data_IF_850994456172
#
_entry.id   IF_850994456172
#
_cell.length_a   1.000
_cell.length_b   1.000
_cell.length_c   1.000
_cell.angle_alpha   90.00
_cell.angle_beta   90.00
_cell.angle_gamma   90.00
#
_symmetry.space_group_name_H-M   'P 1'
#
loop_
_entity.id
_entity.type
_entity.pdbx_description
1 polymer ?
#
# COMPACT_ATOMS: atom_id res chain seq x y z
N UNK A 1 12.71 10.00 -9.84
CA UNK A 1 11.71 10.08 -9.79
C UNK A 1 11.60 8.60 -9.04
N UNK A 2 10.62 8.70 -7.99
CA UNK A 2 10.59 7.23 -7.32
C UNK A 2 9.26 6.72 -8.29
N UNK A 3 9.51 5.45 -8.55
CA UNK A 3 8.84 4.50 -9.16
C UNK A 3 7.67 4.03 -8.00
N UNK A 4 6.73 4.83 -6.67
CA UNK A 4 6.18 4.46 -6.36
C UNK A 4 4.90 4.77 -6.32
N UNK A 5 3.91 4.46 -6.12
CA UNK A 5 2.42 4.89 -6.24
C UNK A 5 1.83 5.74 -6.01
N UNK A 6 0.79 6.97 -6.40
CA UNK A 6 0.31 7.53 -6.34
C UNK A 6 -0.82 7.37 -5.66
N UNK A 7 -1.60 7.51 -4.59
CA UNK A 7 -2.40 7.54 -3.77
C UNK A 7 -3.38 8.87 -3.63
N UNK A 8 -4.82 8.62 -4.04
CA UNK A 8 -5.95 9.36 -4.38
C UNK A 8 -6.59 9.37 -2.81
N UNK A 9 -6.69 10.49 -2.05
CA UNK A 9 -7.26 10.75 -0.95
C UNK A 9 -8.82 10.25 -1.47
N UNK A 10 -9.79 9.35 -0.36
CA UNK A 10 -10.86 8.98 -0.31
C UNK A 10 -11.39 8.09 -1.47
N UNK A 11 -10.10 7.54 -2.32
CA UNK A 11 -9.98 6.26 -3.43
C UNK A 11 -10.40 4.90 -2.70
N UNK A 12 -10.79 3.50 -3.29
CA UNK A 12 -10.75 2.99 -2.64
C UNK A 12 -9.25 2.54 -2.86
N UNK A 13 -8.44 1.33 -1.79
CA UNK A 13 -7.60 0.84 -1.43
C UNK A 13 -6.80 0.22 -3.00
N UNK A 14 -7.89 -1.01 -3.35
CA UNK A 14 -7.76 -1.55 -4.28
C UNK A 14 -7.75 -0.98 -6.00
N UNK A 15 -8.29 0.08 -5.81
CA UNK A 15 -8.53 1.37 -7.05
C UNK A 15 -7.94 2.47 -6.28
N UNK A 16 -6.68 3.13 -6.60
CA UNK A 16 -5.94 3.84 -5.71
C UNK A 16 -6.22 5.54 -6.74
N UNK A 17 -6.53 4.95 -7.37
CA UNK A 17 -6.58 6.81 -8.90
C UNK A 17 -7.20 6.49 -9.47
N UNK A 18 -8.12 7.24 -10.51
CA UNK A 18 -8.90 7.48 -11.82
C UNK A 18 -8.26 6.75 -13.18
N UNK A 19 -6.22 6.62 -12.83
CA UNK A 19 -5.62 6.13 -13.76
C UNK A 19 -5.10 4.41 -13.47
N UNK A 20 -5.93 4.09 -12.03
CA UNK A 20 -5.50 2.61 -12.21
C UNK A 20 -6.22 1.81 -13.11
N UNK A 21 -5.25 0.94 -13.79
CA UNK A 21 -6.05 -0.67 -14.37
C UNK A 21 -5.79 -1.90 -13.58
N UNK A 22 -6.45 -2.30 -13.37
CA UNK A 22 -7.21 -3.48 -12.01
C UNK A 22 -6.14 -4.83 -13.10
N UNK A 23 -5.47 -5.35 -12.43
CA UNK A 23 -4.72 -6.83 -13.00
C UNK A 23 -5.48 -7.81 -11.85
N UNK A 24 -5.14 -9.20 -11.80
CA UNK A 24 -5.66 -10.10 -11.07
C UNK A 24 -5.16 -9.83 -9.66
N UNK A 25 -6.76 -10.52 -9.30
CA UNK A 25 -7.36 -10.16 -7.51
C UNK A 25 -6.19 -11.70 -7.18
N UNK A 26 -5.53 -11.53 -6.22
CA UNK A 26 -5.18 -12.74 -5.60
C UNK A 26 -5.46 -13.39 -4.28
N UNK A 27 -6.04 -12.58 -3.66
CA UNK A 27 -7.29 -13.08 -2.25
C UNK A 27 -8.20 -12.12 -2.16
N UNK A 28 -8.93 -13.02 -2.46
CA UNK A 28 -10.64 -11.88 -2.09
C UNK A 28 -11.36 -12.66 -0.67
N UNK A 29 -11.68 -11.78 -0.06
CA UNK A 29 -12.96 -12.10 1.06
C UNK A 29 -14.44 -11.35 1.16
N UNK A 30 -14.57 -10.41 1.67
CA UNK A 30 -15.73 -9.37 0.88
C UNK A 30 -14.93 -8.50 -0.37
N UNK A 31 -13.44 -7.79 0.12
CA UNK A 31 -13.41 -7.04 -0.61
C UNK A 31 -11.46 -7.66 -1.01
N UNK A 32 -10.92 -6.92 -2.22
CA UNK A 32 -9.95 -7.37 -2.83
C UNK A 32 -8.99 -7.08 -1.63
N UNK A 33 -8.04 -8.21 -0.77
CA UNK A 33 -7.34 -8.06 -0.13
C UNK A 33 -5.92 -8.13 -0.49
N UNK A 34 -5.77 -8.82 -1.85
CA UNK A 34 -4.70 -8.96 -2.12
C UNK A 34 -4.63 -8.70 -3.81
N UNK A 35 -3.46 -7.70 -4.48
CA UNK A 35 -3.80 -8.19 -5.86
C UNK A 35 -2.86 -7.25 -6.68
N UNK A 36 -3.11 -7.07 -8.03
CA UNK A 36 -2.33 -6.24 -8.99
C UNK A 36 -2.95 -5.44 -9.20
N UNK A 37 -2.00 -4.23 -9.48
CA UNK A 37 -2.61 -3.47 -10.71
C UNK A 37 -1.53 -2.68 -11.29
N UNK A 38 -1.48 -1.43 -12.42
CA UNK A 38 -0.77 -0.59 -12.83
C UNK A 38 -1.21 0.47 -13.27
N UNK A 39 -0.41 1.41 -13.06
CA UNK A 39 -0.50 2.94 -12.78
C UNK A 39 0.43 3.92 -13.62
N UNK A 40 0.37 4.51 -14.77
CA UNK A 40 1.21 5.21 -15.21
C UNK A 40 2.28 4.42 -15.98
N UNK A 41 2.15 3.31 -16.06
CA UNK A 41 2.91 2.03 -16.97
C UNK A 41 3.94 1.40 -15.99
N UNK A 42 3.31 1.57 -14.80
CA UNK A 42 4.06 0.52 -13.46
C UNK A 42 2.96 -0.03 -12.71
N UNK A 43 3.93 -1.17 -12.28
CA UNK A 43 3.03 -2.29 -11.75
C UNK A 43 3.34 -2.50 -10.22
N UNK A 44 2.20 -2.51 -9.79
CA UNK A 44 2.27 -2.44 -8.02
C UNK A 44 1.30 -3.43 -7.61
N UNK A 45 2.00 -4.18 -6.23
CA UNK A 45 1.01 -5.27 -5.81
C UNK A 45 0.32 -4.56 -4.23
N UNK A 46 -0.68 -4.29 -4.02
CA UNK A 46 -1.93 -4.35 -3.27
C UNK A 46 -2.25 -5.31 -2.12
N UNK A 47 -1.53 -4.88 -1.10
CA UNK A 47 -1.75 -5.77 0.07
C UNK A 47 -2.63 -5.17 1.28
N UNK A 48 -3.56 -5.91 1.53
CA UNK A 48 -4.05 -5.21 3.29
C UNK A 48 -3.22 -6.34 4.36
N UNK A 49 -2.77 -5.54 5.11
CA UNK A 49 -1.92 -6.01 6.19
C UNK A 49 -2.34 -6.07 7.94
N UNK A 50 -3.40 -5.16 7.69
CA UNK A 50 -4.16 -5.24 8.98
C UNK A 50 -5.69 -4.80 8.52
N UNK A 51 -6.65 -5.33 8.68
CA UNK A 51 -8.22 -5.37 8.33
C UNK A 51 -9.03 -4.81 9.88
N UNK A 52 -9.40 -4.48 10.30
CA UNK A 52 -10.45 -4.09 11.45
C UNK A 52 -11.86 -3.31 11.18
N UNK A 53 -12.85 -4.08 10.78
CA UNK A 53 -14.19 -3.45 10.31
C UNK A 53 -14.63 -1.85 9.46
N UNK A 54 -13.71 -0.70 9.98
CA UNK A 54 -13.83 0.09 9.59
C UNK A 54 -12.56 0.61 9.08
N UNK A 55 -11.50 0.38 9.65
CA UNK A 55 -10.03 0.54 9.31
C UNK A 55 -9.26 -0.53 8.55
N UNK A 56 -8.25 0.18 7.78
CA UNK A 56 -7.70 -0.89 7.18
C UNK A 56 -6.02 0.14 6.90
N UNK A 57 -4.94 -0.91 6.95
CA UNK A 57 -3.86 -0.42 6.52
C UNK A 57 -3.26 -1.38 5.01
N UNK A 58 -2.54 -0.92 4.39
CA UNK A 58 -2.82 -0.90 3.12
C UNK A 58 -1.32 -1.23 2.77
N UNK A 59 -0.10 -1.84 1.52
CA UNK A 59 0.68 -1.57 1.33
C UNK A 59 0.75 -1.88 0.05
N UNK A 60 1.52 -1.27 -0.73
CA UNK A 60 1.93 -0.74 -2.50
C UNK A 60 3.27 -1.23 -2.44
N UNK A 61 3.51 -2.35 -3.05
CA UNK A 61 4.90 -2.30 -3.53
C UNK A 61 5.10 -2.61 -5.13
N UNK A 62 5.96 -1.56 -5.40
CA UNK A 62 6.36 -1.42 -6.82
C UNK A 62 7.05 -3.35 -7.10
N UNK A 63 6.78 -3.44 -8.50
CA UNK A 63 7.01 -4.54 -9.34
C UNK A 63 7.99 -4.14 -10.75
N UNK A 64 8.62 -5.03 -11.14
CA UNK A 64 9.39 -5.20 -12.32
C UNK A 64 8.26 -6.09 -12.94
N UNK A 65 8.30 -5.96 -14.34
CA UNK A 65 7.98 -6.74 -15.35
C UNK A 65 7.62 -8.13 -15.30
N UNK A 66 8.86 -8.71 -14.53
CA UNK A 66 9.38 -9.82 -14.05
C UNK A 66 8.91 -10.50 -12.99
N UNK A 67 8.75 -9.75 -11.65
CA UNK A 67 8.49 -10.01 -10.90
C UNK A 67 7.05 -10.16 -11.11
N UNK A 68 6.13 -9.30 -11.26
CA UNK A 68 4.37 -9.29 -12.26
C UNK A 68 4.48 -10.54 -12.61
N UNK A 69 5.08 -10.88 -13.51
CA UNK A 69 4.78 -12.10 -14.49
C UNK A 69 5.26 -13.58 -13.58
N UNK A 70 6.10 -13.57 -12.21
CA UNK A 70 6.37 -14.49 -11.25
C UNK A 70 5.16 -14.59 -10.26
N UNK A 71 4.49 -13.51 -10.07
CA UNK A 71 3.58 -13.47 -8.83
C UNK A 71 2.39 -14.06 -9.84
N UNK A 72 1.83 -13.40 -11.55
CA UNK A 72 0.98 -13.90 -11.77
C UNK A 72 0.74 -15.42 -12.19
N UNK A 73 2.25 -15.72 -12.44
CA UNK A 73 1.81 -17.33 -12.52
C UNK A 73 1.97 -18.44 -11.05
N UNK A 74 2.28 -17.74 -10.18
CA UNK A 74 2.79 -18.48 -9.13
C UNK A 74 1.75 -18.99 -8.65
N UNK A 75 1.52 -20.10 -7.87
CA UNK A 75 0.57 -20.52 -7.20
C UNK A 75 0.70 -21.04 -5.74
N UNK A 76 -0.20 -21.39 -4.69
CA UNK A 76 0.32 -21.99 -3.33
C UNK A 76 1.61 -21.50 -2.57
N UNK A 77 2.21 -22.13 -2.56
CA UNK A 77 3.47 -22.33 -1.31
C UNK A 77 4.67 -21.36 -2.31
N UNK A 78 4.52 -21.37 -3.66
CA UNK A 78 5.32 -20.61 -4.73
C UNK A 78 4.59 -19.10 -4.29
N UNK A 79 3.60 -18.66 -4.41
CA UNK A 79 3.06 -17.25 -4.54
C UNK A 79 3.70 -16.91 -3.11
N UNK A 80 3.41 -17.35 -1.94
CA UNK A 80 3.85 -17.22 -0.65
C UNK A 80 4.96 -16.89 -0.34
N UNK A 81 6.01 -17.42 -1.35
CA UNK A 81 7.29 -17.32 -1.29
C UNK A 81 7.79 -16.30 -2.16
N UNK A 82 7.19 -15.92 -3.06
CA UNK A 82 7.47 -14.30 -4.28
C UNK A 82 6.63 -12.94 -3.26
N UNK A 83 5.86 -13.17 -2.74
CA UNK A 83 5.63 -12.34 -2.01
C UNK A 83 6.40 -12.06 -0.78
N UNK A 84 6.70 -13.54 -0.11
CA UNK A 84 7.53 -12.56 1.46
C UNK A 84 9.12 -12.04 0.93
N UNK A 85 9.52 -12.86 -0.48
CA UNK A 85 10.76 -11.98 -0.77
C UNK A 85 10.79 -10.25 -1.11
N UNK A 86 9.43 -10.18 -1.80
CA UNK A 86 9.35 -8.88 -2.63
C UNK A 86 9.43 -7.92 -1.63
N UNK A 87 8.98 -7.54 -0.56
CA UNK A 87 9.63 -6.65 0.54
C UNK A 87 10.59 -6.47 1.04
N UNK A 88 11.58 -7.53 1.13
CA UNK A 88 12.86 -7.39 1.27
C UNK A 88 13.59 -6.19 0.94
N UNK A 89 14.27 -5.23 2.02
CA UNK A 89 15.26 -3.94 1.54
C UNK A 89 14.15 -3.06 0.42
N UNK A 90 13.31 -2.87 0.33
CA UNK A 90 12.41 -1.25 -0.76
C UNK A 90 12.32 -0.53 -0.09
N UNK A 91 11.49 0.64 -0.97
CA UNK A 91 10.62 1.16 -0.31
C UNK A 91 9.28 1.17 -0.66
N UNK A 92 8.46 1.16 -0.29
CA UNK A 92 6.96 0.81 -0.50
C UNK A 92 6.29 1.94 -0.06
N UNK A 93 4.91 2.56 -0.73
CA UNK A 93 4.10 2.89 -0.09
C UNK A 93 3.05 1.93 1.11
N UNK A 94 3.07 2.96 2.48
CA UNK A 94 2.27 2.61 3.33
C UNK A 94 0.64 3.34 3.17
N UNK A 95 -0.45 2.91 3.57
CA UNK A 95 -1.59 3.93 3.75
C UNK A 95 -2.55 3.47 4.25
N UNK A 96 -2.81 4.28 5.34
CA UNK A 96 -4.48 4.19 6.27
C UNK A 96 -5.96 4.71 5.45
N UNK A 97 -7.02 3.62 5.16
CA UNK A 97 -7.71 3.68 5.09
C UNK A 97 -9.02 3.74 5.92
N UNK A 98 -10.06 4.43 5.95
CA UNK A 98 -11.19 4.48 6.69
C UNK A 98 -12.42 4.92 6.17
N UNK A 99 -13.65 3.78 6.37
CA UNK A 99 -14.64 4.18 5.86
C UNK A 99 -15.17 4.36 4.59
N UNK A 100 -14.56 5.92 3.51
CA UNK A 100 -14.83 6.46 2.58
C UNK A 100 -13.33 6.31 2.29
N UNK A 101 -12.02 5.37 2.28
CA UNK A 101 -11.26 5.31 1.39
C UNK A 101 -10.35 5.69 1.91
N UNK A 102 -8.73 5.87 1.22
CA UNK A 102 -7.57 6.06 1.62
C UNK A 102 -7.65 7.78 2.07
N UNK A 103 -7.24 7.72 3.73
CA UNK A 103 -7.06 9.03 4.17
C UNK A 103 -5.75 9.56 4.19
N UNK A 104 -4.84 8.48 4.09
CA UNK A 104 -2.92 9.40 4.18
C UNK A 104 -2.71 7.76 3.52
N UNK A 105 -1.31 8.74 3.21
CA UNK A 105 0.17 8.05 2.82
C UNK A 105 1.47 8.14 2.99
N UNK A 106 2.08 7.34 3.64
CA UNK A 106 3.56 7.65 3.55
C UNK A 106 4.18 6.63 2.78
N UNK A 107 5.42 6.94 2.44
CA UNK A 107 6.70 6.09 1.70
C UNK A 107 7.96 5.62 2.72
N UNK A 108 7.69 4.51 2.68
CA UNK A 108 8.96 3.60 4.05
C UNK A 108 9.33 2.99 3.48
N UNK A 109 10.82 2.61 3.99
CA UNK A 109 11.02 1.34 4.00
C UNK A 109 10.48 0.24 4.16
N UNK A 110 10.72 -0.86 3.89
CA UNK A 110 10.17 -2.33 3.82
C UNK A 110 10.48 -2.86 5.30
N UNK A 111 9.52 -3.82 6.13
CA UNK A 111 10.03 -4.25 6.76
C UNK A 111 8.93 -5.25 8.11
N UNK A 112 8.03 -5.51 8.67
CA UNK A 112 7.81 -5.92 9.01
C UNK A 112 6.13 -5.67 8.94
N UNK A 113 4.99 -5.37 9.43
CA UNK A 113 3.70 -4.87 8.68
C UNK A 113 3.38 -4.21 10.49
N UNK A 114 4.01 -4.74 11.36
CA UNK A 114 4.10 -4.01 12.57
C UNK A 114 5.04 -2.37 12.69
N UNK A 115 6.36 -2.97 11.92
CA UNK A 115 6.98 -1.95 12.21
C UNK A 115 6.68 -0.56 10.77
N UNK A 116 5.72 -0.99 9.58
CA UNK A 116 5.45 -0.24 8.75
C UNK A 116 4.27 0.56 8.98
N UNK A 117 3.35 -0.49 9.53
CA UNK A 117 2.35 0.25 10.76
C UNK A 117 2.66 1.22 11.59
N UNK A 118 3.60 1.21 12.54
CA UNK A 118 4.00 2.26 13.23
C UNK A 118 5.16 3.48 12.22
N UNK A 119 5.66 2.93 11.98
CA UNK A 119 6.23 4.25 10.81
C UNK A 119 5.31 5.29 10.16
N UNK A 120 3.64 4.78 9.57
CA UNK A 120 3.02 5.49 9.20
C UNK A 120 2.48 6.40 10.74
N UNK A 121 2.07 5.92 11.81
CA UNK A 121 1.52 6.20 12.44
C UNK A 121 2.30 7.96 13.56
N UNK A 122 3.53 7.10 13.30
CA UNK A 122 4.69 8.08 13.57
C UNK A 122 4.68 9.26 12.45
N UNK A 123 4.52 8.94 11.61
CA UNK A 123 4.65 10.45 10.95
C UNK A 123 3.70 10.93 10.56
N UNK A 124 2.09 10.26 11.12
CA UNK A 124 1.09 11.28 11.33
C UNK A 124 0.74 12.06 12.32
N UNK A 125 1.87 11.61 13.48
CA UNK A 125 2.11 12.17 14.78
C UNK A 125 2.98 13.51 14.60
N UNK A 126 3.52 12.94 14.16
CA UNK A 126 4.70 14.35 13.64
C UNK A 126 4.00 15.63 12.69
N UNK A 127 3.27 14.92 11.97
CA UNK A 127 2.55 16.55 10.80
C UNK A 127 1.09 16.62 11.81
N UNK A 128 0.68 16.08 12.99
CA UNK A 128 0.18 16.63 13.57
C UNK A 128 0.63 17.67 14.60
N UNK A 129 1.41 17.38 15.44
CA UNK A 129 2.54 18.69 16.29
C UNK A 129 3.21 19.57 15.53
N UNK A 130 3.50 19.43 14.28
CA UNK A 130 4.07 20.77 13.21
C UNK A 130 2.48 21.35 13.50
N UNK A 131 1.14 21.32 12.77
CA UNK A 131 0.12 21.75 12.68
C UNK A 131 -0.23 22.73 13.88
N UNK A 132 -0.18 21.83 15.04
CA UNK A 132 -0.46 22.56 16.27
C UNK A 132 0.35 24.04 16.43
N UNK A 133 1.90 23.29 16.08
CA UNK A 133 3.10 24.60 16.55
C UNK A 133 2.48 25.98 15.35
N UNK A 134 2.37 25.32 14.36
CA UNK A 134 1.83 26.35 13.36
C UNK A 134 0.56 27.08 13.84
N UNK A 135 -0.53 26.89 14.19
CA UNK A 135 -1.57 27.37 15.02
C UNK A 135 -1.51 28.40 15.85
N UNK A 136 -0.52 28.29 16.86
CA UNK A 136 -0.14 28.72 18.18
C UNK A 136 1.09 30.06 17.78
N UNK A 137 1.46 29.99 16.97
CA UNK A 137 2.13 30.92 16.00
C UNK A 137 1.59 31.96 15.34
N UNK A 138 -0.46 32.22 14.95
CA UNK A 138 -0.88 32.95 14.08
C UNK A 138 -1.65 33.86 15.47
#
# INVERSE_FOLDING_TARGET
>A
MSDLVTLEERANPWHPTASTVDGPVLNFYDIPLLGLFSQDWHHFLYQSILDLEDIGFWVYTPLTEHERIEIETASGNELSTALQKLRDGRKVTVAFAADDGIVMSENLASGSDVVMVKGLLEAVSRRLKLVEQVSVAV
#
